data_IF_177140492098
#
_entry.id   IF_177140492098
#
_cell.length_a   1.000
_cell.length_b   1.000
_cell.length_c   1.000
_cell.angle_alpha   90.00
_cell.angle_beta   90.00
_cell.angle_gamma   90.00
#
_symmetry.space_group_name_H-M   'P 1'
#
loop_
_entity.id
_entity.type
_entity.pdbx_description
1 polymer ?
#
# COMPACT_ATOMS: atom_id res chain seq x y z
N UNK A 1 35.57 -12.25 5.70
CA UNK A 1 35.37 -12.50 4.36
C UNK A 1 33.63 -12.79 4.55
N UNK A 2 33.51 -13.45 5.48
CA UNK A 2 31.68 -14.27 5.23
C UNK A 2 31.06 -12.71 5.46
N UNK A 3 30.93 -11.94 6.12
CA UNK A 3 30.63 -10.88 6.97
C UNK A 3 29.73 -10.20 5.31
N UNK A 4 30.79 -9.45 4.90
CA UNK A 4 30.07 -8.89 3.27
C UNK A 4 29.73 -9.75 2.58
N UNK A 5 29.79 -10.89 2.01
CA UNK A 5 28.85 -11.87 2.11
C UNK A 5 27.43 -12.29 2.24
N UNK A 6 27.39 -11.90 3.31
CA UNK A 6 26.17 -12.23 4.16
C UNK A 6 25.38 -10.94 4.08
N UNK A 7 26.25 -9.76 3.99
CA UNK A 7 25.61 -7.98 3.85
C UNK A 7 24.94 -8.39 2.21
N UNK A 8 25.78 -8.22 1.54
CA UNK A 8 26.00 -8.52 0.09
C UNK A 8 24.38 -9.25 -0.51
N UNK A 9 23.93 -10.80 0.25
CA UNK A 9 23.28 -11.57 0.31
C UNK A 9 21.68 -10.72 0.70
N UNK A 10 22.02 -9.75 1.66
CA UNK A 10 20.96 -9.82 2.62
C UNK A 10 20.39 -8.39 1.33
N UNK A 11 21.16 -7.56 1.20
CA UNK A 11 20.96 -6.46 -0.11
C UNK A 11 20.45 -6.94 -1.00
N UNK A 12 21.40 -7.95 -1.85
CA UNK A 12 20.29 -8.70 -3.26
C UNK A 12 18.81 -9.39 -3.15
N UNK A 13 18.67 -10.05 -1.84
CA UNK A 13 17.29 -10.42 -1.24
C UNK A 13 16.38 -9.43 -0.97
N UNK A 14 16.81 -8.40 -0.60
CA UNK A 14 15.89 -7.29 -0.29
C UNK A 14 15.66 -6.45 -2.18
N UNK A 15 16.95 -6.73 -2.96
CA UNK A 15 16.41 -5.74 -4.08
C UNK A 15 15.46 -6.49 -5.26
N UNK A 16 15.63 -7.95 -4.80
CA UNK A 16 14.97 -8.81 -5.46
C UNK A 16 13.60 -8.58 -4.87
N UNK A 17 12.78 -8.29 -3.74
CA UNK A 17 12.05 -8.46 -3.05
C UNK A 17 11.16 -6.84 -3.32
N UNK A 18 12.01 -5.91 -3.38
CA UNK A 18 11.67 -4.44 -4.41
C UNK A 18 11.46 -4.56 -5.98
N UNK A 19 11.81 -5.28 -6.27
CA UNK A 19 12.32 -5.34 -8.19
C UNK A 19 10.28 -5.96 -7.91
N UNK A 20 10.10 -7.36 -7.57
CA UNK A 20 9.14 -8.46 -7.32
C UNK A 20 8.65 -7.52 -7.45
N UNK A 21 8.34 -6.87 -6.53
CA UNK A 21 7.12 -5.47 -6.45
C UNK A 21 6.57 -4.73 -7.10
N UNK A 22 7.48 -4.02 -7.53
CA UNK A 22 7.74 -2.62 -8.41
C UNK A 22 7.41 -3.57 -9.83
N UNK A 23 7.38 -4.42 -10.58
CA UNK A 23 7.27 -5.18 -11.58
C UNK A 23 5.74 -5.82 -11.22
N UNK A 24 5.14 -6.40 -9.95
CA UNK A 24 3.90 -6.45 -9.84
C UNK A 24 3.28 -5.14 -9.90
N UNK A 25 3.64 -3.84 -9.43
CA UNK A 25 2.42 -2.54 -9.61
C UNK A 25 2.57 -1.98 -10.88
N UNK A 26 3.40 -1.91 -11.95
CA UNK A 26 3.40 -1.95 -13.37
C UNK A 26 3.13 -2.95 -14.12
N UNK A 27 2.65 -3.86 -13.68
CA UNK A 27 1.94 -4.66 -14.70
C UNK A 27 2.61 -5.76 -15.89
N UNK A 28 4.48 -5.34 -15.41
CA UNK A 28 5.39 -6.06 -16.07
C UNK A 28 5.62 -7.46 -16.46
N UNK A 29 4.96 -8.45 -15.09
CA UNK A 29 4.94 -9.59 -14.91
C UNK A 29 3.70 -10.36 -15.08
N UNK A 30 3.05 -9.78 -15.52
CA UNK A 30 1.88 -10.67 -16.66
C UNK A 30 0.96 -10.85 -15.10
N UNK A 31 1.22 -10.72 -13.81
CA UNK A 31 0.83 -10.45 -12.67
C UNK A 31 0.25 -8.81 -12.61
N UNK A 32 -0.72 -8.91 -13.21
CA UNK A 32 -1.57 -7.27 -13.44
C UNK A 32 -1.87 -7.54 -11.60
N UNK A 33 -1.60 -6.55 -10.55
CA UNK A 33 -2.31 -6.52 -9.23
C UNK A 33 -3.65 -6.25 -10.21
N UNK A 34 -4.66 -6.93 -10.52
CA UNK A 34 -6.26 -7.16 -10.46
C UNK A 34 -6.20 -7.35 -9.60
N UNK A 35 -6.71 -6.13 -8.46
CA UNK A 35 -7.70 -6.25 -7.71
C UNK A 35 -9.19 -6.90 -7.82
N UNK A 36 -9.03 -8.22 -8.01
CA UNK A 36 -10.31 -8.99 -7.85
C UNK A 36 -11.03 -9.38 -7.02
N UNK A 37 -10.71 -8.74 -6.44
CA UNK A 37 -11.66 -8.21 -5.04
C UNK A 37 -12.16 -7.25 -4.45
N UNK A 38 -11.04 -6.01 -5.42
CA UNK A 38 -11.61 -5.02 -4.99
C UNK A 38 -12.47 -4.05 -6.80
N UNK A 39 -13.44 -5.04 -7.24
CA UNK A 39 -14.34 -4.08 -7.74
C UNK A 39 -15.26 -3.23 -6.75
N UNK A 40 -15.02 -3.09 -5.80
CA UNK A 40 -15.61 -2.46 -4.37
C UNK A 40 -14.80 -1.21 -3.95
N UNK A 41 -14.16 -1.10 -4.42
CA UNK A 41 -12.51 0.10 -4.37
C UNK A 41 -12.83 0.87 -5.59
N UNK A 42 -12.77 2.32 -5.33
CA UNK A 42 -12.58 3.24 -6.63
C UNK A 42 -11.36 3.50 -7.23
N UNK A 43 -11.50 3.51 -8.27
CA UNK A 43 -10.37 3.59 -9.36
C UNK A 43 -8.99 4.81 -8.94
N UNK A 44 -9.13 5.98 -7.99
CA UNK A 44 -8.70 6.78 -7.47
C UNK A 44 -8.24 5.61 -6.05
N UNK A 45 -8.85 5.39 -5.41
CA UNK A 45 -8.19 4.51 -4.01
C UNK A 45 -7.24 3.46 -4.54
N UNK A 46 -7.85 3.09 -5.78
CA UNK A 46 -6.66 1.84 -6.25
C UNK A 46 -5.01 2.59 -6.36
N UNK A 47 -5.05 4.28 -7.38
CA UNK A 47 -4.01 5.19 -7.12
C UNK A 47 -3.43 5.55 -6.05
N UNK A 48 -4.06 5.30 -5.02
CA UNK A 48 -3.20 5.92 -3.70
C UNK A 48 -2.59 4.54 -2.98
N UNK A 49 -3.45 3.19 -3.01
CA UNK A 49 -2.64 2.12 -2.50
C UNK A 49 -1.27 1.78 -3.29
N UNK A 50 -1.78 2.04 -4.57
CA UNK A 50 -0.28 1.80 -5.78
C UNK A 50 0.44 2.99 -5.11
N UNK A 51 0.44 4.06 -4.89
CA UNK A 51 1.98 4.90 -4.21
C UNK A 51 2.27 4.44 -2.63
N UNK A 52 1.01 3.99 -2.25
CA UNK A 52 1.77 3.23 -0.77
C UNK A 52 2.55 2.49 -0.98
N UNK A 53 2.49 1.33 -1.51
CA UNK A 53 2.98 -0.18 -1.97
C UNK A 53 4.50 0.81 -3.20
N UNK A 54 4.44 1.73 -4.04
CA UNK A 54 5.83 2.28 -4.28
C UNK A 54 6.45 2.77 -3.44
N UNK A 55 6.34 3.55 -2.44
CA UNK A 55 7.07 4.27 -1.86
C UNK A 55 7.54 3.67 -0.16
N UNK A 56 7.07 1.65 -0.47
CA UNK A 56 7.11 1.32 1.03
C UNK A 56 6.41 1.72 2.11
N UNK A 57 5.80 2.43 2.35
CA UNK A 57 4.94 3.23 3.24
C UNK A 57 3.97 1.61 4.26
N UNK A 58 4.58 1.54 5.49
CA UNK A 58 4.28 0.47 6.30
C UNK A 58 3.19 0.99 7.24
N UNK A 59 3.18 2.36 7.33
CA UNK A 59 2.28 2.79 8.42
C UNK A 59 1.94 3.95 7.55
N UNK A 60 0.81 4.72 7.92
CA UNK A 60 -0.05 5.96 7.38
C UNK A 60 -0.87 6.69 7.96
N UNK A 61 -0.54 8.08 7.94
CA UNK A 61 -1.55 8.95 9.02
C UNK A 61 -2.58 9.22 8.01
N UNK A 62 -3.49 10.27 8.47
CA UNK A 62 -4.51 10.96 7.97
C UNK A 62 -3.62 12.06 6.90
N UNK A 63 -2.43 12.72 7.49
CA UNK A 63 -1.92 14.10 6.67
C UNK A 63 -1.49 12.88 5.46
N UNK A 64 -0.56 12.01 5.37
CA UNK A 64 0.00 11.13 4.30
C UNK A 64 -1.38 10.68 3.69
N UNK A 65 -2.35 10.05 3.60
CA UNK A 65 -3.03 9.65 2.85
C UNK A 65 -4.12 10.87 2.18
N UNK A 66 -4.37 12.57 2.81
CA UNK A 66 -4.84 13.36 2.33
C UNK A 66 -3.53 13.68 1.34
N UNK A 67 -1.93 13.71 1.43
CA UNK A 67 -1.08 14.05 0.49
C UNK A 67 -1.21 13.08 -0.90
N UNK A 68 -1.05 11.77 -0.79
CA UNK A 68 -1.16 11.07 -1.34
C UNK A 68 -2.39 11.20 -2.80
N UNK A 69 -3.74 11.43 -1.79
CA UNK A 69 -4.92 11.32 -2.50
C UNK A 69 -4.74 13.08 -3.82
N UNK A 70 -3.83 13.91 -3.34
CA UNK A 70 -3.94 15.01 -4.13
C UNK A 70 -2.93 14.88 -4.52
N UNK A 71 -1.55 14.19 -4.44
CA UNK A 71 -0.86 14.25 -5.67
C UNK A 71 -1.07 13.01 -6.74
N UNK A 72 -2.30 12.33 -6.57
CA UNK A 72 -2.32 10.88 -7.15
C UNK A 72 -3.32 10.65 -7.78
N UNK A 73 -4.80 12.16 -7.47
CA UNK A 73 -5.92 11.97 -7.62
C UNK A 73 -6.22 13.00 -8.49
N UNK A 74 -7.33 13.74 -8.86
CA UNK A 74 -7.87 14.96 -9.47
C UNK A 74 -9.04 15.06 -8.42
N UNK A 75 -9.37 14.55 -7.32
CA UNK A 75 -9.91 15.06 -5.89
C UNK A 75 -9.35 16.29 -5.49
N UNK A 76 -10.07 17.36 -5.47
CA UNK A 76 -9.41 18.69 -4.82
C UNK A 76 -10.62 19.04 -3.72
N UNK A 77 -12.29 18.64 -3.82
CA UNK A 77 -13.03 19.00 -2.44
C UNK A 77 -12.48 18.60 -1.34
N UNK A 78 -12.86 19.12 -0.36
CA UNK A 78 -12.05 18.58 0.83
C UNK A 78 -13.25 17.55 1.67
N UNK A 79 -14.66 17.70 1.28
CA UNK A 79 -15.67 16.75 2.13
C UNK A 79 -15.38 15.57 0.75
N UNK A 80 -15.26 15.58 -0.14
CA UNK A 80 -15.32 14.27 -0.78
C UNK A 80 -13.78 13.02 -0.78
N UNK A 81 -12.59 14.54 -0.62
CA UNK A 81 -11.51 13.70 0.64
C UNK A 81 -11.77 13.27 1.34
N UNK A 82 -12.31 13.58 2.53
CA UNK A 82 -12.46 12.92 3.64
C UNK A 82 -13.48 11.39 3.76
N UNK A 83 -14.68 11.54 2.80
CA UNK A 83 -15.48 10.64 2.96
C UNK A 83 -14.18 9.35 2.11
N UNK A 84 -13.55 9.82 0.88
CA UNK A 84 -12.93 8.99 0.33
C UNK A 84 -11.68 7.74 1.19
N UNK A 85 -11.14 8.67 2.42
CA UNK A 85 -10.23 8.13 3.37
C UNK A 85 -10.75 7.56 4.14
N UNK A 86 -12.26 8.25 4.62
CA UNK A 86 -12.98 7.24 5.59
C UNK A 86 -13.38 5.86 4.96
N UNK A 87 -13.70 5.57 3.44
CA UNK A 87 -13.96 4.67 2.69
C UNK A 87 -12.87 3.47 2.67
N UNK A 88 -11.47 4.05 2.11
CA UNK A 88 -10.43 3.57 2.06
C UNK A 88 -9.93 2.88 3.56
N UNK A 89 -9.92 3.37 4.32
CA UNK A 89 -9.34 2.73 5.41
C UNK A 89 -10.26 1.80 6.11
N UNK A 90 -11.54 2.27 5.87
CA UNK A 90 -12.92 1.04 6.63
C UNK A 90 -12.20 -0.27 5.68
N UNK A 91 -12.41 -0.09 4.29
CA UNK A 91 -12.86 -1.31 3.28
C UNK A 91 -11.43 -1.64 2.49
N UNK A 92 -10.62 -0.72 2.48
CA UNK A 92 -8.86 -1.17 1.82
C UNK A 92 -8.19 -2.22 3.17
N UNK A 93 -6.59 -2.56 2.77
CA UNK A 93 -5.77 -3.13 3.36
C UNK A 93 -5.43 -2.62 4.56
N UNK A 94 -6.25 -2.03 5.34
CA UNK A 94 -5.62 -1.02 6.48
C UNK A 94 -5.97 -1.90 7.78
N UNK A 95 -5.14 -2.18 9.04
CA UNK A 95 -5.53 -2.20 10.59
C UNK A 95 -5.45 -0.41 10.95
N UNK A 96 -6.11 -0.26 11.99
CA UNK A 96 -6.33 0.27 12.47
C UNK A 96 -5.39 0.48 14.09
N UNK A 97 -4.00 0.91 14.27
CA UNK A 97 -3.23 0.24 14.72
C UNK A 97 -3.26 1.32 16.37
N UNK A 98 -3.55 2.84 16.34
CA UNK A 98 -3.44 3.74 17.08
C UNK A 98 -4.47 4.51 16.76
N UNK A 99 -4.79 4.97 17.78
CA UNK A 99 -5.61 6.22 18.06
C UNK A 99 -5.33 6.92 19.00
N UNK A 100 -3.69 7.98 18.95
CA UNK A 100 -3.34 8.85 19.98
C UNK A 100 -4.64 9.97 20.49
N UNK A 101 -4.63 10.76 21.08
CA UNK A 101 -4.79 11.59 21.35
C UNK A 101 -5.43 13.36 20.01
N UNK A 102 -4.44 13.01 18.92
CA UNK A 102 -4.73 14.20 17.89
C UNK A 102 -4.28 13.16 16.64
N UNK A 103 -4.06 11.79 16.61
CA UNK A 103 -3.87 11.20 15.36
C UNK A 103 -4.15 9.65 14.69
N UNK A 104 -5.20 9.38 14.36
CA UNK A 104 -4.96 7.95 13.74
C UNK A 104 -3.96 7.77 12.84
N UNK A 105 -3.40 6.30 13.13
CA UNK A 105 -2.56 5.55 12.04
C UNK A 105 -3.37 4.68 11.77
N UNK A 106 -3.06 4.04 10.56
CA UNK A 106 -3.09 2.84 10.21
C UNK A 106 -1.99 2.16 9.39
N UNK A 107 -2.03 0.62 9.77
CA UNK A 107 -0.93 -0.18 9.09
C UNK A 107 -1.75 -0.51 7.93
N UNK A 108 -0.53 -0.55 6.61
CA UNK A 108 -0.81 -1.02 5.58
C UNK A 108 -0.44 -2.56 5.49
N UNK A 109 -1.46 -3.48 5.58
CA UNK A 109 -1.85 -4.86 5.90
C UNK A 109 -0.93 -5.47 4.24
N UNK A 110 -1.23 -4.20 3.63
CA UNK A 110 -1.17 -5.47 2.18
C UNK A 110 -1.79 -6.03 1.72
N UNK A 111 -2.33 -5.81 0.40
CA UNK A 111 -3.35 -7.11 -0.17
C UNK A 111 -2.81 -8.45 0.77
N UNK A 112 -4.05 -8.68 1.74
CA UNK A 112 -3.49 -10.22 2.10
C UNK A 112 -3.48 -11.15 0.43
N UNK A 113 -2.35 -11.84 0.69
CA UNK A 113 -1.61 -12.66 0.02
C UNK A 113 -2.69 -13.73 0.26
N UNK A 114 -4.35 -14.13 -0.33
CA UNK A 114 -5.03 -15.49 0.12
C UNK A 114 -4.57 -16.77 -0.37
N UNK A 115 -3.17 -16.59 0.12
CA UNK A 115 -2.11 -17.59 -0.20
C UNK A 115 -2.02 -18.36 1.33
N UNK A 116 -2.41 -18.41 1.91
CA UNK A 116 -2.56 -19.45 3.34
C UNK A 116 -3.48 -19.75 4.22
N UNK A 117 -4.28 -21.32 3.39
CA UNK A 117 -4.45 -22.31 4.38
C UNK A 117 -4.58 -23.57 3.44
N UNK A 118 -3.55 -24.43 3.57
CA UNK A 118 -3.18 -26.09 3.52
C UNK A 118 -4.43 -26.87 4.39
N UNK A 119 -5.18 -27.26 3.35
CA UNK A 119 -5.14 -28.91 4.35
C UNK A 119 -5.49 -29.70 3.39
#
# INVERSE_FOLDING_TARGET
>A
MDIELKRLEARNRQLTSRLKKVEAVNGLTGTEITFSDTSILDHRDEKVVKAIVADELEMVTLADLQELYRNHTDIRDRETLRSRIKDLTRRGPFEHEQSGMQSSVWRFTGLADSSNNSW
#
